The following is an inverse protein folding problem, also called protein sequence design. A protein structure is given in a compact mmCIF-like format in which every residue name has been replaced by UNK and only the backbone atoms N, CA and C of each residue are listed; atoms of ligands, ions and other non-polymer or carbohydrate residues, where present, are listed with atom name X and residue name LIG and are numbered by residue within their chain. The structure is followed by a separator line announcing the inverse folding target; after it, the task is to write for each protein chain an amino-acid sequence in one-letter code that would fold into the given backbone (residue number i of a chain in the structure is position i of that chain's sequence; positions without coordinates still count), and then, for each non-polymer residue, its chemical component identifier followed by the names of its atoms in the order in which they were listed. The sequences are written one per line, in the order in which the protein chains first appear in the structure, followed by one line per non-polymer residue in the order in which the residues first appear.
data_IF_964725895892
#
_entry.id   IF_964725895892
#
_cell.length_a   1.000
_cell.length_b   1.000
_cell.length_c   1.000
_cell.angle_alpha   90.00
_cell.angle_beta   90.00
_cell.angle_gamma   90.00
#
_symmetry.space_group_name_H-M   'P 1'
#
loop_
_entity.id
_entity.type
_entity.pdbx_description
1 polymer ?
#
# COMPACT_ATOMS: atom_id res chain seq x y z
N UNK A 1 -7.02 6.84 6.99
CA UNK A 1 -5.71 6.01 6.18
C UNK A 1 -5.44 6.27 4.71
N UNK A 2 -4.03 5.61 4.32
CA UNK A 2 -4.21 5.56 2.82
C UNK A 2 -4.28 3.92 2.19
N UNK A 3 -4.76 3.83 1.48
CA UNK A 3 -4.34 2.39 0.92
C UNK A 3 -2.78 2.14 0.07
N UNK A 4 -2.88 1.07 0.44
CA UNK A 4 -1.57 0.89 -0.71
C UNK A 4 -1.17 -0.90 -1.00
N UNK A 5 -0.70 -0.82 -1.97
CA UNK A 5 -0.89 -2.37 -2.61
C UNK A 5 0.61 -2.19 -3.05
N UNK A 6 1.20 -3.64 -2.74
CA UNK A 6 2.59 -4.38 -2.77
C UNK A 6 2.60 -4.85 -4.17
N UNK A 7 3.24 -4.58 -4.62
CA UNK A 7 3.92 -4.67 -6.20
C UNK A 7 4.41 -5.52 -6.67
N UNK A 8 4.83 -6.59 -4.78
CA UNK A 8 5.69 -7.93 -5.25
C UNK A 8 4.99 -9.29 -4.93
N UNK A 9 4.17 -8.99 -4.13
CA UNK A 9 2.90 -10.12 -3.92
C UNK A 9 1.10 -10.00 -4.01
N UNK A 10 1.52 -8.39 -4.57
CA UNK A 10 -0.19 -7.96 -4.81
C UNK A 10 -1.05 -7.92 -3.60
N UNK A 11 -0.58 -8.15 -2.47
CA UNK A 11 -1.52 -7.54 -1.10
C UNK A 11 -1.57 -6.09 -0.88
N UNK A 12 -3.09 -5.99 -0.85
CA UNK A 12 -3.38 -4.64 -0.84
C UNK A 12 -3.78 -4.14 0.90
N UNK A 13 -3.22 -3.49 1.76
CA UNK A 13 -3.71 -2.70 2.75
C UNK A 13 -3.52 -1.69 2.94
N UNK A 14 -4.35 -0.94 4.27
CA UNK A 14 -4.42 0.22 4.57
C UNK A 14 -2.52 0.64 5.62
N UNK A 15 -2.56 2.15 5.38
CA UNK A 15 -1.89 2.34 6.41
C UNK A 15 -1.67 3.73 6.24
N UNK A 16 -1.24 4.30 7.90
CA UNK A 16 -1.15 6.13 7.92
C UNK A 16 0.12 5.99 7.85
N UNK A 17 1.54 5.08 7.65
CA UNK A 17 2.81 5.60 7.62
C UNK A 17 3.32 6.56 6.37
N UNK A 18 4.41 7.11 6.73
CA UNK A 18 4.66 7.87 5.55
C UNK A 18 5.63 6.64 4.78
N UNK A 19 6.19 5.68 5.37
CA UNK A 19 6.48 4.12 4.58
C UNK A 19 6.19 3.31 4.81
N UNK A 20 4.84 2.79 3.92
CA UNK A 20 4.45 1.34 4.49
C UNK A 20 4.94 0.39 4.01
N UNK A 21 5.13 -0.74 4.71
CA UNK A 21 5.92 -1.44 4.40
C UNK A 21 4.65 -3.26 4.56
N UNK A 22 4.81 -3.91 3.37
CA UNK A 22 3.95 -4.79 3.29
C UNK A 22 4.23 -5.97 4.09
N UNK A 23 3.02 -6.72 5.00
CA UNK A 23 3.45 -7.20 6.44
C UNK A 23 3.58 -8.74 5.59
N UNK A 24 3.35 -8.84 4.46
CA UNK A 24 3.33 -10.55 3.90
C UNK A 24 4.90 -10.59 3.44
N UNK A 25 5.24 -10.03 2.49
CA UNK A 25 6.45 -10.23 2.24
C UNK A 25 7.50 -9.36 2.37
N UNK A 26 7.33 -8.43 3.13
CA UNK A 26 8.40 -7.54 3.87
C UNK A 26 8.85 -6.16 2.69
N UNK A 27 7.84 -6.10 1.32
CA UNK A 27 8.29 -4.64 0.59
C UNK A 27 8.19 -4.01 1.19
N UNK A 28 8.83 -2.97 0.40
CA UNK A 28 8.62 -1.55 1.11
C UNK A 28 9.35 -0.75 -0.36
N UNK A 29 9.06 0.96 -0.14
CA UNK A 29 9.86 2.02 -0.67
C UNK A 29 9.34 1.83 -2.46
N UNK A 30 9.86 1.43 -3.36
CA UNK A 30 9.40 1.38 -4.41
C UNK A 30 8.67 0.08 -4.87
N UNK A 31 8.45 -0.56 -3.83
CA UNK A 31 7.89 -1.61 -4.09
C UNK A 31 6.25 -1.63 -3.42
N UNK A 32 5.87 -0.66 -2.75
CA UNK A 32 4.36 -0.32 -2.25
C UNK A 32 4.26 0.91 -2.88
N UNK A 33 3.10 0.60 -3.48
CA UNK A 33 2.04 2.06 -4.79
C UNK A 33 1.42 2.26 -3.82
N UNK A 34 0.83 3.58 -4.09
CA UNK A 34 -0.28 4.69 -2.93
C UNK A 34 -1.11 3.98 -3.89
N UNK A 35 -2.77 3.77 -3.26
CA UNK A 35 -3.62 3.88 -4.27
C UNK A 35 -4.81 5.07 -4.05
N UNK A 36 -5.14 5.77 -4.68
CA UNK A 36 -5.82 6.70 -4.22
C UNK A 36 -7.28 6.43 -4.50
N UNK A 37 -8.05 6.38 -3.46
CA UNK A 37 -9.48 5.50 -3.98
C UNK A 37 -10.55 7.52 -4.02
N UNK A 38 -10.64 7.30 -5.12
CA UNK A 38 -11.52 8.38 -5.35
C UNK A 38 -12.65 8.21 -4.91
N UNK A 39 -13.54 8.64 -4.26
CA UNK A 39 -14.72 8.15 -3.70
C UNK A 39 -15.94 8.89 -4.89
N UNK A 40 -15.94 8.41 -5.10
CA UNK A 40 -17.19 8.98 -6.28
C UNK A 40 -17.94 9.22 -6.11
N UNK A 41 -18.91 9.26 -5.79
CA UNK A 41 -20.41 8.89 -5.54
C UNK A 41 -20.98 8.95 -5.50
#
# INVERSE_FOLDING_TARGET
MKKYRCLLCGFEFESDDPNPVCPICGASGDDIQEIKEEKKK
#
